data_IF_639609475498
#
_entry.id   IF_639609475498
#
_cell.length_a   1.000
_cell.length_b   1.000
_cell.length_c   1.000
_cell.angle_alpha   90.00
_cell.angle_beta   90.00
_cell.angle_gamma   90.00
#
_symmetry.space_group_name_H-M   'P 1'
#
loop_
_entity.id
_entity.type
_entity.pdbx_description
1 polymer ?
#
# COMPACT_ATOMS: atom_id res chain seq x y z
N UNK A 1 -1.76 1.92 -13.56
CA UNK A 1 -2.37 3.16 -13.89
C UNK A 1 -1.14 4.19 -14.48
N UNK A 2 -1.62 4.62 -15.65
CA UNK A 2 -0.43 5.69 -16.47
C UNK A 2 -0.93 7.37 -15.59
N UNK A 3 0.38 8.42 -15.60
CA UNK A 3 -0.15 9.14 -14.75
C UNK A 3 -0.06 10.81 -16.20
N UNK A 4 0.82 10.14 -17.30
CA UNK A 4 1.55 10.94 -18.20
C UNK A 4 2.68 11.09 -18.85
N UNK A 5 2.79 11.98 -19.62
CA UNK A 5 3.60 12.32 -20.34
C UNK A 5 4.74 13.10 -20.80
N UNK A 6 5.80 13.64 -20.83
CA UNK A 6 6.27 15.03 -20.53
C UNK A 6 6.92 14.59 -21.96
N UNK A 7 6.23 15.35 -22.71
CA UNK A 7 7.06 15.61 -24.23
C UNK A 7 8.32 16.05 -24.40
N UNK A 8 8.99 17.07 -23.38
CA UNK A 8 10.19 17.59 -23.66
C UNK A 8 11.55 16.50 -23.35
N UNK A 9 10.74 15.73 -22.56
CA UNK A 9 11.90 14.67 -22.29
C UNK A 9 11.60 13.12 -22.66
N UNK A 10 10.72 13.20 -23.37
CA UNK A 10 10.10 12.03 -24.32
C UNK A 10 10.02 10.66 -22.75
N UNK A 11 9.61 11.13 -21.66
CA UNK A 11 9.11 9.91 -20.60
C UNK A 11 7.86 10.13 -19.96
N UNK A 12 7.12 8.91 -19.84
CA UNK A 12 6.44 8.01 -19.57
C UNK A 12 6.20 7.61 -18.05
N UNK A 13 5.29 8.46 -17.19
CA UNK A 13 5.16 8.52 -15.91
C UNK A 13 3.83 7.62 -15.29
N UNK A 14 4.31 6.20 -14.35
CA UNK A 14 3.22 5.58 -14.59
C UNK A 14 3.19 3.97 -13.21
N UNK A 15 2.64 4.09 -12.66
CA UNK A 15 2.32 3.40 -11.24
C UNK A 15 1.94 1.41 -12.25
N UNK A 16 2.93 0.42 -10.95
CA UNK A 16 3.19 -0.44 -11.36
C UNK A 16 3.20 -1.71 -10.20
N UNK A 17 2.32 -2.78 -10.28
CA UNK A 17 2.68 -3.60 -9.74
C UNK A 17 3.77 -4.70 -9.84
N UNK A 18 4.68 -4.31 -10.40
CA UNK A 18 6.32 -5.31 -10.48
C UNK A 18 6.55 -5.83 -9.37
N UNK A 19 6.46 -4.92 -8.08
CA UNK A 19 7.22 -5.06 -6.94
C UNK A 19 6.10 -5.89 -6.06
N UNK A 20 5.14 -6.64 -6.36
CA UNK A 20 4.23 -7.74 -5.97
C UNK A 20 2.67 -7.26 -6.05
N UNK A 21 1.73 -7.41 -6.09
CA UNK A 21 0.27 -7.38 -6.60
C UNK A 21 -0.37 -6.49 -5.53
N UNK A 22 0.12 -7.01 -4.23
CA UNK A 22 -0.57 -6.11 -3.17
C UNK A 22 0.28 -4.66 -2.67
N UNK A 23 1.78 -4.63 -3.65
CA UNK A 23 1.89 -3.20 -3.81
C UNK A 23 1.84 -2.72 -5.12
N UNK A 24 2.17 -1.00 -4.78
CA UNK A 24 2.10 -0.14 -5.44
C UNK A 24 3.50 0.99 -5.62
N UNK A 25 4.11 1.29 -6.88
CA UNK A 25 5.08 1.83 -7.02
C UNK A 25 4.86 2.22 -8.11
N UNK A 26 5.88 3.94 -8.29
CA UNK A 26 5.42 4.88 -9.12
C UNK A 26 7.39 5.01 -9.90
N UNK A 27 6.90 5.08 -11.25
CA UNK A 27 8.12 4.82 -12.19
C UNK A 27 8.31 5.75 -13.30
N UNK A 28 9.27 6.03 -13.90
CA UNK A 28 9.36 6.59 -15.49
C UNK A 28 9.48 5.93 -16.44
N UNK A 29 9.93 6.05 -17.46
CA UNK A 29 10.33 5.30 -18.20
C UNK A 29 10.58 6.16 -19.86
N UNK A 30 11.66 6.02 -20.61
CA UNK A 30 11.64 6.78 -21.73
C UNK A 30 10.66 6.10 -23.18
N UNK A 31 10.37 6.62 -23.38
CA UNK A 31 9.05 6.24 -24.55
C UNK A 31 9.89 5.30 -25.63
N UNK A 32 11.19 4.93 -25.40
CA UNK A 32 11.96 4.13 -26.38
C UNK A 32 11.45 2.76 -25.75
N UNK A 33 11.60 2.80 -24.40
CA UNK A 33 11.30 1.31 -23.76
C UNK A 33 12.64 1.60 -22.45
N UNK A 34 13.61 2.34 -22.73
CA UNK A 34 14.86 2.29 -22.12
C UNK A 34 14.91 3.40 -20.73
N UNK A 35 15.81 3.18 -20.19
CA UNK A 35 16.07 4.04 -18.50
C UNK A 35 14.66 4.22 -17.88
N UNK A 36 14.23 2.86 -17.51
CA UNK A 36 13.16 3.23 -16.38
C UNK A 36 14.17 3.14 -14.42
N UNK A 37 13.34 4.06 -14.08
CA UNK A 37 13.65 4.15 -13.05
C UNK A 37 12.32 4.43 -11.87
N UNK A 38 12.42 4.04 -11.03
CA UNK A 38 11.91 3.68 -9.72
C UNK A 38 12.00 5.10 -8.89
N UNK A 39 10.59 6.06 -8.79
CA UNK A 39 10.91 7.30 -8.64
C UNK A 39 9.75 6.68 -6.78
N UNK A 40 9.75 6.17 -6.46
CA UNK A 40 9.21 5.60 -5.07
C UNK A 40 10.02 4.03 -4.89
N UNK A 41 10.40 4.57 -3.57
CA UNK A 41 11.53 3.36 -3.17
C UNK A 41 10.27 2.59 -1.37
N UNK A 42 9.62 3.05 -1.10
CA UNK A 42 8.95 2.09 -0.07
C UNK A 42 8.36 1.41 -0.19
N UNK A 43 7.93 0.39 0.12
CA UNK A 43 7.13 -0.96 0.09
C UNK A 43 5.73 -0.78 0.64
N UNK A 44 4.83 -0.90 -0.03
CA UNK A 44 3.16 -0.35 0.06
C UNK A 44 2.64 0.36 -1.20
N UNK A 45 1.84 1.01 -1.03
CA UNK A 45 0.55 1.97 -1.46
C UNK A 45 1.57 3.39 -2.31
N UNK A 46 2.15 3.61 -3.25
CA UNK A 46 2.49 4.47 -3.78
C UNK A 46 1.30 5.60 -4.68
N UNK A 47 0.74 6.60 -4.52
CA UNK A 47 0.28 7.32 -5.70
C UNK A 47 1.27 8.36 -5.81
N UNK A 48 0.70 8.68 -7.32
CA UNK A 48 1.82 9.92 -7.43
C UNK A 48 0.55 11.34 -8.06
N UNK A 49 0.81 12.98 -7.66
CA UNK A 49 0.44 13.98 -8.55
C UNK A 49 1.43 14.39 -9.22
N UNK A 50 1.53 15.03 -10.10
CA UNK A 50 2.57 15.49 -10.85
C UNK A 50 2.07 17.10 -11.33
N UNK A 51 3.41 17.20 -10.90
CA UNK A 51 2.91 19.05 -11.06
C UNK A 51 3.03 19.16 -13.21
N UNK A 52 2.34 19.72 -13.81
CA UNK A 52 2.03 20.12 -15.05
C UNK A 52 3.35 20.17 -16.19
N UNK A 53 4.37 20.75 -15.48
CA UNK A 53 5.49 20.47 -16.36
C UNK A 53 6.71 19.41 -15.92
N UNK A 54 5.97 18.50 -15.11
CA UNK A 54 6.50 16.98 -14.49
C UNK A 54 7.98 16.99 -14.16
N UNK A 55 8.38 18.36 -13.22
CA UNK A 55 9.24 18.21 -12.67
C UNK A 55 9.39 17.76 -11.29
N UNK A 56 8.15 17.76 -10.31
CA UNK A 56 8.01 17.65 -9.63
C UNK A 56 6.66 16.37 -9.00
N UNK A 57 6.26 15.74 -7.77
CA UNK A 57 5.22 15.00 -8.06
C UNK A 57 4.67 15.34 -6.38
N UNK A 58 3.88 15.34 -5.74
CA UNK A 58 3.14 14.61 -4.75
C UNK A 58 2.89 13.18 -4.34
N UNK A 59 4.05 12.40 -3.56
CA UNK A 59 3.60 11.01 -3.65
C UNK A 59 2.80 11.11 -2.02
N UNK A 60 1.76 10.34 -2.15
CA UNK A 60 1.12 9.65 -1.60
C UNK A 60 1.80 8.07 -1.20
N UNK A 61 2.10 7.97 0.49
CA UNK A 61 2.61 6.65 0.47
C UNK A 61 1.30 6.24 2.06
N UNK A 62 1.52 5.37 2.10
CA UNK A 62 0.84 4.20 2.89
C UNK A 62 1.32 2.69 2.84
N UNK A 63 1.37 2.07 3.92
CA UNK A 63 1.22 0.71 4.38
C UNK A 63 0.58 0.45 5.35
N UNK A 64 0.33 -0.92 5.53
CA UNK A 64 -0.68 -1.81 6.66
C UNK A 64 -0.28 -1.17 8.24
N UNK A 65 0.90 -0.63 8.41
CA UNK A 65 1.43 -0.54 9.24
C UNK A 65 1.75 1.00 9.59
N UNK A 66 1.68 1.79 8.20
CA UNK A 66 2.09 3.31 8.24
C UNK A 66 1.08 4.28 8.14
N UNK A 67 0.06 4.99 8.76
CA UNK A 67 -0.73 6.23 8.15
C UNK A 67 0.22 6.61 6.69
N UNK A 68 -0.74 7.02 6.14
CA UNK A 68 -0.85 8.07 5.18
C UNK A 68 0.50 9.01 5.32
N UNK A 69 1.58 9.18 4.71
CA UNK A 69 2.80 9.99 4.42
C UNK A 69 2.49 10.96 3.07
N UNK A 70 2.61 11.97 3.30
CA UNK A 70 2.78 12.91 2.12
C UNK A 70 4.00 13.87 1.83
N UNK A 71 4.45 13.56 0.55
CA UNK A 71 6.01 14.03 0.20
C UNK A 71 5.97 15.02 -1.06
N UNK A 72 6.76 15.81 -1.27
CA UNK A 72 6.78 16.58 -2.47
C UNK A 72 8.37 15.74 -2.75
N UNK A 73 8.53 15.48 -3.94
CA UNK A 73 9.47 14.53 -4.89
C UNK A 73 9.95 15.26 -6.12
N UNK A 74 10.80 14.77 -6.73
CA UNK A 74 11.40 15.37 -7.77
C UNK A 74 11.33 14.30 -8.42
N UNK A 75 10.79 14.25 -9.96
CA UNK A 75 10.12 13.73 -10.41
C UNK A 75 11.54 12.64 -11.95
N UNK A 76 12.60 13.92 -11.89
CA UNK A 76 13.77 13.02 -12.44
C UNK A 76 14.72 12.03 -11.52
N UNK A 77 14.50 11.84 -10.17
CA UNK A 77 15.14 10.37 -9.17
C UNK A 77 14.19 10.05 -8.68
N UNK A 78 13.12 10.49 -8.26
CA UNK A 78 12.40 9.92 -6.77
C UNK A 78 12.66 10.59 -5.58
N UNK A 79 14.06 11.67 -5.82
CA UNK A 79 13.96 12.12 -4.23
C UNK A 79 13.20 13.01 -3.73
N UNK A 80 12.91 12.39 -2.10
CA UNK A 80 11.85 13.51 -1.29
C UNK A 80 12.89 14.73 -1.15
N UNK A 81 12.12 16.03 -1.23
CA UNK A 81 12.08 17.10 -1.15
C UNK A 81 11.77 17.58 -0.25
N UNK A 82 10.59 17.75 0.18
CA UNK A 82 10.29 17.69 1.60
C UNK A 82 8.91 16.69 2.20
N UNK A 83 8.61 16.87 3.20
CA UNK A 83 7.73 16.44 4.12
C UNK A 83 6.70 17.66 3.83
N UNK A 84 4.96 16.93 3.44
CA UNK A 84 4.02 17.78 3.14
C UNK A 84 3.25 17.87 4.57
N UNK A 85 2.75 16.19 5.19
CA UNK A 85 2.29 15.84 6.06
C UNK A 85 2.89 14.24 6.41
N UNK A 86 3.11 14.21 7.50
CA UNK A 86 3.75 12.58 7.99
C UNK A 86 2.68 11.94 8.83
N UNK A 87 1.73 12.36 9.01
CA UNK A 87 0.56 12.16 10.16
C UNK A 87 0.64 11.36 11.33
N UNK A 88 2.11 12.12 12.12
CA UNK A 88 2.67 11.37 13.16
C UNK A 88 2.36 11.46 14.75
N UNK A 89 1.15 12.40 14.65
CA UNK A 89 0.10 12.93 15.88
C UNK A 89 -0.70 11.34 15.85
N UNK A 90 -1.38 11.02 14.35
CA UNK A 90 -2.14 10.06 14.05
C UNK A 90 -1.22 8.89 14.52
N UNK A 91 -0.21 8.42 14.32
CA UNK A 91 0.39 7.54 14.37
C UNK A 91 0.86 7.10 16.36
N UNK A 92 1.17 8.20 16.93
CA UNK A 92 1.49 8.51 18.59
C UNK A 92 0.39 7.89 19.14
N UNK A 93 -1.02 8.29 18.35
CA UNK A 93 -2.52 8.91 19.19
C UNK A 93 -2.65 6.58 18.83
N UNK A 94 -2.27 6.01 18.17
CA UNK A 94 -2.84 4.89 17.55
C UNK A 94 -2.20 4.23 18.44
N UNK A 95 -0.61 4.49 18.64
CA UNK A 95 0.11 3.54 19.26
C UNK A 95 -0.18 3.23 20.81
N UNK A 96 -0.80 4.46 21.04
CA UNK A 96 -1.95 3.59 22.52
C UNK A 96 -2.88 2.70 22.73
N UNK A 97 -3.70 2.13 21.36
CA UNK A 97 -4.67 1.37 21.40
C UNK A 97 -4.18 -0.23 21.21
N UNK A 98 -2.65 0.30 21.28
CA UNK A 98 -2.34 -1.22 21.36
C UNK A 98 -3.16 -2.48 20.10
N UNK A 99 -3.27 -1.81 19.04
CA UNK A 99 -4.22 -2.40 17.88
C UNK A 99 -3.09 -3.70 17.21
N UNK A 100 -3.76 -4.83 16.50
CA UNK A 100 -3.22 -5.77 16.48
C UNK A 100 -3.24 -5.10 14.39
N UNK A 101 -1.92 -5.96 14.02
CA UNK A 101 -1.30 -5.33 12.75
C UNK A 101 -1.98 -6.54 11.64
N UNK A 102 -2.55 -6.42 10.32
CA UNK A 102 -2.60 -7.47 9.49
C UNK A 102 -1.12 -7.84 8.63
N UNK A 103 -1.21 -9.50 8.83
CA UNK A 103 -0.31 -9.84 8.29
C UNK A 103 -0.82 -10.49 6.80
N UNK A 104 0.14 -10.40 5.98
CA UNK A 104 -0.16 -10.94 4.32
C UNK A 104 0.54 -12.45 4.34
N UNK A 105 0.24 -12.97 3.87
CA UNK A 105 0.17 -14.63 3.25
C UNK A 105 -0.03 -14.55 2.27
N UNK A 106 0.30 -16.13 1.64
CA UNK A 106 -0.25 -16.56 0.14
C UNK A 106 -1.06 -17.96 0.16
N UNK A 107 -2.02 -18.09 -0.05
CA UNK A 107 -2.55 -19.06 0.64
C UNK A 107 -2.97 -20.05 -1.29
N UNK A 108 -2.47 -21.19 -1.08
CA UNK A 108 -2.32 -22.39 -2.19
C UNK A 108 -3.84 -22.89 -2.30
N UNK A 109 -4.57 -22.89 -3.54
CA UNK A 109 -6.21 -23.74 -4.32
C UNK A 109 -5.62 -24.35 -3.99
N UNK A 110 -6.33 -26.02 -4.25
CA UNK A 110 -6.23 -27.09 -4.39
C UNK A 110 -5.86 -27.16 -6.40
N UNK A 111 -6.06 -26.41 -7.14
CA UNK A 111 -5.71 -26.26 -8.37
C UNK A 111 -4.72 -25.35 -8.52
N UNK A 112 -3.75 -25.08 -7.46
CA UNK A 112 -2.53 -24.52 -7.46
C UNK A 112 -2.10 -23.35 -7.52
N UNK A 113 -3.19 -22.52 -8.04
CA UNK A 113 -3.11 -21.09 -7.94
C UNK A 113 -2.91 -20.21 -6.60
N UNK A 114 -2.22 -19.21 -6.56
CA UNK A 114 -1.51 -18.80 -5.33
C UNK A 114 -2.41 -17.49 -5.45
N UNK A 115 -3.32 -17.65 -4.51
CA UNK A 115 -3.86 -15.94 -3.58
C UNK A 115 -3.12 -15.11 -2.83
N UNK A 116 -3.05 -14.12 -2.84
CA UNK A 116 -2.77 -13.21 -1.59
C UNK A 116 -3.73 -12.81 -1.08
N UNK A 117 -3.46 -13.15 0.38
CA UNK A 117 -4.67 -12.93 1.88
C UNK A 117 -3.84 -12.00 2.48
N UNK A 118 -5.05 -11.59 3.65
CA UNK A 118 -3.98 -10.91 5.27
C UNK A 118 -5.10 -11.70 6.23
N UNK A 119 -4.29 -11.68 7.32
CA UNK A 119 -5.39 -11.83 8.69
C UNK A 119 -4.74 -11.05 9.41
N UNK A 120 -5.81 -11.02 10.59
CA UNK A 120 -5.53 -10.19 11.99
C UNK A 120 -5.70 -10.72 12.74
N UNK A 121 -5.30 -10.93 13.92
CA UNK A 121 -4.60 -11.75 14.90
C UNK A 121 -4.87 -11.44 16.24
N UNK A 122 -5.93 -11.46 17.36
CA UNK A 122 -5.74 -11.01 18.38
C UNK A 122 -4.67 -10.72 19.24
N UNK A 123 -4.01 -9.73 20.05
CA UNK A 123 -2.40 -9.58 20.49
C UNK A 123 -2.00 -10.77 21.01
N UNK A 124 -3.01 -11.47 22.00
CA UNK A 124 -2.75 -13.04 22.93
C UNK A 124 -2.84 -14.10 22.51
N UNK A 125 -2.78 -13.91 20.70
CA UNK A 125 -3.03 -15.33 20.45
C UNK A 125 -2.43 -16.54 20.35
N UNK A 126 -3.01 -16.97 20.70
CA UNK A 126 -2.11 -18.85 20.81
C UNK A 126 -2.34 -19.89 19.67
N UNK A 127 -1.57 -20.48 19.33
CA UNK A 127 -1.70 -21.09 17.90
C UNK A 127 -2.40 -22.42 18.77
N UNK A 128 -1.89 -23.11 20.00
CA UNK A 128 -2.66 -23.86 20.91
C UNK A 128 -4.20 -24.10 20.72
N UNK A 129 -4.29 -22.97 20.74
CA UNK A 129 -6.27 -22.52 21.03
C UNK A 129 -6.93 -22.55 19.87
N UNK A 130 -8.52 -22.83 19.48
CA UNK A 130 -8.94 -22.49 18.02
C UNK A 130 -10.12 -21.02 18.52
N UNK A 131 -9.99 -20.82 17.19
CA UNK A 131 -10.34 -19.48 17.27
C UNK A 131 -11.91 -19.06 16.67
N UNK A 132 -13.36 -18.71 16.87
CA UNK A 132 -14.02 -18.38 15.41
C UNK A 132 -13.21 -17.17 14.47
N UNK A 133 -13.38 -17.51 13.03
CA UNK A 133 -13.02 -16.97 11.84
C UNK A 133 -14.01 -16.57 11.24
N UNK A 134 -14.11 -14.86 10.98
CA UNK A 134 -14.60 -14.05 10.24
C UNK A 134 -14.10 -13.56 9.15
N UNK A 135 -14.46 -14.64 7.99
CA UNK A 135 -14.16 -14.12 6.52
C UNK A 135 -14.63 -13.28 5.90
N UNK A 136 -14.02 -12.20 5.34
CA UNK A 136 -14.22 -11.04 4.24
C UNK A 136 -13.89 -11.52 3.25
N UNK A 137 -14.73 -11.05 2.36
CA UNK A 137 -14.00 -11.15 1.08
C UNK A 137 -15.12 -10.36 0.05
N UNK A 138 -14.58 -10.14 -1.69
CA UNK A 138 -15.35 -9.50 -2.66
C UNK A 138 -14.50 -9.90 -3.78
N UNK A 139 -15.08 -10.80 -4.44
CA UNK A 139 -14.48 -11.11 -5.63
C UNK A 139 -14.87 -10.47 -6.76
N UNK A 140 -15.70 -9.49 -7.10
CA UNK A 140 -15.76 -8.48 -8.24
C UNK A 140 -14.82 -8.32 -8.81
N UNK A 141 -14.80 -8.44 -9.97
CA UNK A 141 -13.59 -7.56 -11.36
C UNK A 141 -13.68 -6.11 -10.91
N UNK A 142 -11.73 -6.22 -10.94
CA UNK A 142 -11.81 -4.32 -10.75
C UNK A 142 -11.80 -3.90 -8.67
N UNK A 143 -12.39 -4.89 -8.41
CA UNK A 143 -12.32 -4.60 -6.67
C UNK A 143 -10.46 -5.33 -6.17
N UNK A 144 -10.00 -4.68 -5.86
CA UNK A 144 -8.88 -5.45 -5.02
C UNK A 144 -8.91 -5.42 -3.26
N UNK A 145 -9.22 -6.16 -2.44
CA UNK A 145 -8.95 -6.51 -0.90
C UNK A 145 -7.59 -6.75 -0.78
N UNK A 146 -6.78 -6.88 -1.14
CA UNK A 146 -5.65 -7.42 -0.43
C UNK A 146 -4.62 -6.25 -1.44
N UNK A 147 -4.14 -4.83 -0.11
CA UNK A 147 -3.11 -4.65 -0.61
C UNK A 147 -2.67 -3.61 0.50
N UNK A 148 -1.29 -3.49 0.15
CA UNK A 148 -0.16 -3.11 1.68
C UNK A 148 -0.44 -1.57 1.37
N UNK A 149 -1.41 -1.38 2.36
CA UNK A 149 -2.39 0.32 2.09
C UNK A 149 -2.69 0.46 3.68
N UNK A 150 -3.02 1.89 3.92
CA UNK A 150 -3.28 2.33 5.06
C UNK A 150 -5.00 1.80 5.57
N UNK A 151 -5.24 1.41 6.67
CA UNK A 151 -6.38 0.79 7.37
C UNK A 151 -7.35 1.75 6.82
N UNK A 152 -8.67 0.91 6.06
CA UNK A 152 -9.91 1.55 5.63
C UNK A 152 -10.43 1.70 7.56
N UNK A 153 -11.83 2.35 7.57
CA UNK A 153 -12.56 2.36 8.05
C UNK A 153 -13.01 1.28 8.36
N UNK A 154 -13.34 -0.33 7.66
CA UNK A 154 -13.52 -1.73 7.92
C UNK A 154 -12.59 -2.53 8.68
N UNK A 155 -11.11 -1.68 8.51
CA UNK A 155 -10.17 -2.49 9.27
C UNK A 155 -9.94 -2.31 10.64
N UNK A 156 -10.58 -0.88 11.44
CA UNK A 156 -10.86 -0.90 12.98
C UNK A 156 -11.88 -1.83 13.06
N UNK A 157 -12.61 -2.39 12.28
CA UNK A 157 -14.24 -2.78 12.81
C UNK A 157 -13.44 -4.55 12.94
N UNK A 158 -12.59 -4.60 12.01
CA UNK A 158 -11.83 -5.89 11.96
C UNK A 158 -11.43 -6.16 13.55
N UNK A 159 -10.40 -4.86 14.12
CA UNK A 159 -9.54 -5.20 14.81
C UNK A 159 -10.48 -4.89 16.03
N UNK A 160 -11.45 -4.44 15.91
CA UNK A 160 -12.42 -4.87 17.07
C UNK A 160 -12.91 -6.19 17.20
N UNK A 161 -13.40 -7.04 16.53
CA UNK A 161 -13.61 -8.38 16.26
C UNK A 161 -12.52 -9.19 17.13
N UNK A 162 -11.05 -8.75 16.93
CA UNK A 162 -9.78 -9.39 17.44
C UNK A 162 -9.85 -9.30 18.87
N UNK A 163 -10.65 -8.11 19.30
CA UNK A 163 -10.67 -8.25 21.09
C UNK A 163 -11.92 -9.03 21.57
N UNK A 164 -12.53 -9.07 20.64
CA UNK A 164 -13.75 -10.30 20.89
C UNK A 164 -13.35 -11.85 20.73
N UNK A 165 -11.85 -11.78 20.24
CA UNK A 165 -11.35 -13.11 20.06
C UNK A 165 -11.70 -13.87 18.78
N UNK A 166 -12.06 -13.30 17.73
CA UNK A 166 -12.09 -13.63 16.26
C UNK A 166 -10.84 -13.55 15.89
N UNK A 167 -10.51 -14.12 14.69
CA UNK A 167 -9.72 -14.10 13.58
C UNK A 167 -10.24 -13.23 12.60
#
# INVERSE_FOLDING_TARGET
SYYGFDEKSNTVFYQSTENGSINRAIYSIALNGKGKKALSTKTGTNAATFSPNFQYFINTFSSATQPTLYTLNSANDGKQLQVIQDNAALATKLSGFNLPTKEFFVLKTEKGNELNAWMIKPKDFDASKKYPVFMFQYSGPGSQQVMNAWASSNDYWFMMLTQQGYI
#
